data_IF_804291529749
#
_entry.id   IF_804291529749
#
_cell.length_a   1.000
_cell.length_b   1.000
_cell.length_c   1.000
_cell.angle_alpha   90.00
_cell.angle_beta   90.00
_cell.angle_gamma   90.00
#
_symmetry.space_group_name_H-M   'P 1'
#
loop_
_entity.id
_entity.type
_entity.pdbx_description
1 polymer ?
#
# COMPACT_ATOMS: atom_id res chain seq x y z
N UNK A 1 -13.29 -88.79 -6.42
CA UNK A 1 -14.55 -88.33 -6.72
C UNK A 1 -14.98 -87.30 -6.02
N UNK A 2 -15.52 -86.25 -7.04
CA UNK A 2 -15.55 -84.82 -6.47
C UNK A 2 -14.23 -83.82 -5.90
N UNK A 3 -13.94 -83.33 -6.88
CA UNK A 3 -14.26 -82.49 -7.52
C UNK A 3 -14.15 -80.90 -6.19
N UNK A 4 -12.84 -80.08 -6.31
CA UNK A 4 -13.49 -78.58 -5.14
C UNK A 4 -13.03 -77.76 -6.37
N UNK A 5 -13.57 -76.86 -6.82
CA UNK A 5 -13.69 -76.28 -8.08
C UNK A 5 -12.83 -74.82 -7.09
N UNK A 6 -11.50 -74.27 -7.57
CA UNK A 6 -10.88 -73.67 -7.22
C UNK A 6 -11.55 -72.23 -8.57
N UNK A 7 -12.30 -71.09 -8.02
CA UNK A 7 -12.81 -70.17 -8.78
C UNK A 7 -11.56 -68.85 -8.36
N UNK A 8 -11.29 -68.62 -9.23
CA UNK A 8 -9.73 -67.33 -9.44
C UNK A 8 -10.64 -65.91 -9.41
N UNK A 9 -11.10 -65.26 -8.03
CA UNK A 9 -11.59 -64.19 -8.63
C UNK A 9 -10.22 -63.27 -9.15
N UNK A 10 -10.73 -62.41 -10.17
CA UNK A 10 -9.88 -61.48 -10.99
C UNK A 10 -10.19 -60.58 -10.41
N UNK A 11 -8.98 -59.42 -10.09
CA UNK A 11 -8.90 -58.09 -9.09
C UNK A 11 -8.55 -57.89 -10.53
N UNK A 12 -9.30 -56.68 -10.68
CA UNK A 12 -9.14 -55.96 -11.91
C UNK A 12 -8.55 -54.35 -11.33
N UNK A 13 -7.15 -54.22 -12.09
CA UNK A 13 -6.32 -53.07 -11.44
C UNK A 13 -6.72 -51.80 -11.98
N UNK A 14 -7.62 -51.10 -11.81
CA UNK A 14 -8.47 -49.82 -12.30
C UNK A 14 -6.80 -48.47 -11.39
N UNK A 15 -6.50 -48.55 -12.94
CA UNK A 15 -4.95 -47.62 -12.56
C UNK A 15 -5.60 -46.21 -12.69
N UNK A 16 -5.96 -45.44 -11.26
CA UNK A 16 -6.41 -44.27 -11.68
C UNK A 16 -5.34 -43.26 -11.84
N UNK A 17 -4.62 -42.87 -12.72
CA UNK A 17 -4.01 -41.92 -12.97
C UNK A 17 -4.51 -40.52 -12.32
N UNK A 18 -3.81 -39.86 -10.95
CA UNK A 18 -3.88 -38.74 -10.81
C UNK A 18 -2.92 -37.59 -10.89
N UNK A 19 -3.43 -36.68 -12.52
CA UNK A 19 -2.66 -35.94 -12.89
C UNK A 19 -2.37 -35.04 -11.46
N UNK A 20 -0.86 -34.51 -11.27
CA UNK A 20 -0.66 -33.23 -11.00
C UNK A 20 -1.05 -32.81 -10.67
N UNK A 21 -1.66 -32.28 -9.57
CA UNK A 21 -2.58 -30.58 -9.11
C UNK A 21 -1.22 -30.02 -9.23
N UNK A 22 -0.88 -28.98 -10.55
CA UNK A 22 0.18 -27.85 -9.92
C UNK A 22 0.12 -27.24 -9.04
N UNK A 23 -0.05 -27.39 -7.59
CA UNK A 23 0.07 -26.18 -6.29
C UNK A 23 1.07 -25.50 -6.84
N UNK A 24 0.88 -24.07 -7.33
CA UNK A 24 1.59 -23.35 -7.94
C UNK A 24 2.17 -22.69 -5.86
N UNK A 25 3.00 -23.32 -5.50
CA UNK A 25 3.67 -23.09 -4.18
C UNK A 25 3.93 -21.40 -4.22
N UNK A 26 3.41 -20.65 -4.25
CA UNK A 26 4.36 -19.32 -3.82
C UNK A 26 4.80 -19.51 -2.69
N UNK A 27 6.41 -19.84 -2.76
CA UNK A 27 6.95 -19.45 -1.64
C UNK A 27 7.31 -18.23 -0.95
N UNK A 28 7.30 -17.97 -0.19
CA UNK A 28 7.37 -16.28 0.68
C UNK A 28 8.91 -16.14 0.24
N UNK A 29 9.01 -15.51 -0.49
CA UNK A 29 10.53 -14.62 -1.15
C UNK A 29 10.67 -14.03 0.08
N UNK A 30 11.98 -13.57 0.51
CA UNK A 30 12.16 -12.60 1.76
C UNK A 30 11.99 -11.11 0.88
N UNK A 31 11.20 -10.47 1.22
CA UNK A 31 10.47 -9.16 1.00
C UNK A 31 10.81 -8.69 -0.33
N UNK A 32 10.64 -8.79 -1.73
CA UNK A 32 10.87 -8.41 -2.85
C UNK A 32 9.89 -6.50 -2.56
N UNK A 33 10.48 -5.75 -3.33
CA UNK A 33 10.06 -4.63 -3.57
C UNK A 33 8.69 -4.90 -4.70
N UNK A 34 7.82 -4.20 -4.68
CA UNK A 34 7.17 -4.48 -5.81
C UNK A 34 6.60 -4.16 -7.31
N UNK A 35 6.58 -5.01 -8.05
CA UNK A 35 6.81 -4.89 -9.83
C UNK A 35 5.73 -3.88 -10.03
N UNK A 36 5.76 -3.37 -11.23
CA UNK A 36 5.12 -2.54 -11.72
C UNK A 36 3.71 -2.87 -11.39
N UNK A 37 3.19 -4.18 -12.14
CA UNK A 37 2.04 -5.19 -12.09
C UNK A 37 0.96 -4.88 -10.74
N UNK A 38 1.70 -5.60 -9.50
CA UNK A 38 1.48 -5.36 -8.24
C UNK A 38 1.49 -3.93 -7.80
N UNK A 39 1.89 -2.96 -8.25
CA UNK A 39 1.36 -1.53 -7.87
C UNK A 39 0.33 -1.37 -8.21
N UNK A 40 -0.29 -1.62 -9.66
CA UNK A 40 -0.96 -1.09 -10.43
C UNK A 40 -2.32 -2.46 -10.10
N UNK A 41 -2.13 -3.47 -9.77
CA UNK A 41 -3.19 -4.43 -8.72
C UNK A 41 -3.50 -3.91 -7.90
N UNK A 42 -2.77 -3.06 -6.52
CA UNK A 42 -3.25 -2.66 -5.80
C UNK A 42 -3.98 -1.40 -5.52
N UNK A 43 -3.59 -0.87 -6.66
CA UNK A 43 -4.39 0.53 -7.23
C UNK A 43 -5.74 0.47 -7.24
N UNK A 44 -6.22 -0.74 -7.99
CA UNK A 44 -8.03 -1.14 -8.06
C UNK A 44 -8.33 -2.00 -7.01
N UNK A 45 -7.22 -2.62 -6.36
CA UNK A 45 -8.07 -3.55 -5.22
C UNK A 45 -8.50 -2.51 -3.63
N UNK A 46 -7.48 -1.73 -3.69
CA UNK A 46 -7.86 -0.07 -2.65
C UNK A 46 -8.85 1.04 -3.15
N UNK A 47 -9.43 0.65 -4.67
CA UNK A 47 -10.00 1.39 -5.34
C UNK A 47 -9.71 2.59 -5.61
N UNK A 48 -8.49 3.12 -5.70
CA UNK A 48 -8.00 4.15 -6.08
C UNK A 48 -8.53 4.36 -7.42
N UNK A 49 -8.34 3.43 -8.52
CA UNK A 49 -9.04 3.25 -9.36
C UNK A 49 -10.20 2.54 -9.31
N UNK A 50 -11.36 3.08 -9.32
CA UNK A 50 -12.03 4.23 -10.17
C UNK A 50 -11.89 5.61 -9.19
N UNK A 51 -11.44 5.50 -7.94
CA UNK A 51 -12.39 6.76 -6.87
C UNK A 51 -11.32 7.99 -7.08
N UNK A 52 -10.10 7.81 -7.25
CA UNK A 52 -9.53 9.11 -7.34
C UNK A 52 -8.98 9.24 -9.08
N UNK A 53 -8.97 8.21 -9.87
CA UNK A 53 -7.88 7.68 -10.67
C UNK A 53 -8.83 6.84 -11.71
N UNK A 54 -9.43 7.87 -13.58
CA UNK A 54 -9.76 7.09 -14.12
C UNK A 54 -9.13 5.28 -14.45
N UNK A 55 -7.81 5.81 -14.80
CA UNK A 55 -6.85 4.67 -15.12
C UNK A 55 -5.58 5.12 -14.59
N UNK A 56 -4.89 4.06 -13.97
CA UNK A 56 -3.52 4.01 -13.88
C UNK A 56 -2.53 2.65 -14.48
N UNK A 57 -1.49 3.68 -15.51
CA UNK A 57 -0.59 2.58 -16.25
C UNK A 57 0.75 2.96 -15.76
N UNK A 58 1.59 2.78 -14.77
CA UNK A 58 2.42 3.44 -14.22
C UNK A 58 3.39 2.49 -15.55
N UNK A 59 4.53 3.58 -15.66
CA UNK A 59 6.20 2.72 -16.34
C UNK A 59 7.01 3.09 -14.95
N UNK A 60 7.23 3.42 -13.92
CA UNK A 60 7.95 3.48 -12.97
C UNK A 60 7.34 3.54 -12.00
N UNK A 61 8.44 2.61 -10.79
CA UNK A 61 8.07 2.54 -9.23
C UNK A 61 8.26 3.97 -8.94
N UNK A 62 7.52 4.23 -7.82
CA UNK A 62 7.48 5.76 -6.74
C UNK A 62 7.69 4.88 -5.41
N UNK A 63 8.44 5.93 -4.75
CA UNK A 63 8.54 5.00 -3.21
C UNK A 63 8.40 6.28 -2.09
N UNK A 64 8.07 6.63 -1.12
CA UNK A 64 7.62 7.14 -0.09
C UNK A 64 8.97 6.51 0.99
N UNK A 65 9.51 7.37 1.72
CA UNK A 65 10.76 6.69 2.73
C UNK A 65 10.76 7.74 3.95
N UNK A 66 9.87 7.54 4.83
CA UNK A 66 9.84 7.92 6.05
C UNK A 66 10.98 8.09 7.07
N UNK A 67 11.43 9.06 7.88
CA UNK A 67 12.33 9.11 8.41
C UNK A 67 11.95 8.87 10.00
N UNK A 68 12.83 8.33 10.62
CA UNK A 68 12.82 8.00 12.03
C UNK A 68 11.84 8.89 12.94
N UNK A 69 10.91 8.28 13.44
CA UNK A 69 10.09 8.75 14.51
C UNK A 69 10.84 9.45 15.13
N UNK A 70 10.42 11.51 15.21
CA UNK A 70 10.88 11.75 16.31
C UNK A 70 10.76 11.85 17.90
N UNK A 71 12.19 11.25 18.65
CA UNK A 71 11.98 10.90 19.63
C UNK A 71 11.31 11.18 21.30
N UNK A 72 10.21 12.30 20.54
CA UNK A 72 8.92 13.07 21.41
C UNK A 72 7.55 12.18 21.56
N UNK A 73 7.10 10.82 20.59
CA UNK A 73 6.86 9.86 20.78
C UNK A 73 7.31 8.48 21.03
N UNK A 74 7.81 8.29 22.05
CA UNK A 74 8.87 6.93 22.52
C UNK A 74 7.68 6.00 22.27
N UNK A 75 7.33 5.47 21.03
CA UNK A 75 6.96 4.07 20.94
C UNK A 75 8.35 3.47 20.49
N UNK A 76 8.30 2.63 21.82
CA UNK A 76 9.48 1.04 21.86
C UNK A 76 9.87 0.46 20.58
N UNK A 77 9.68 0.78 19.51
CA UNK A 77 9.67 -0.57 18.23
C UNK A 77 9.59 0.28 17.24
N UNK A 78 10.00 1.09 16.80
CA UNK A 78 10.67 1.82 15.39
C UNK A 78 12.03 2.72 15.14
N UNK A 79 13.10 2.12 15.48
CA UNK A 79 14.84 2.37 15.50
C UNK A 79 15.32 2.88 13.75
N UNK A 80 14.64 2.85 12.68
CA UNK A 80 14.18 2.63 11.55
C UNK A 80 13.53 3.34 10.49
N UNK A 81 13.65 3.80 9.53
CA UNK A 81 13.03 4.78 8.55
C UNK A 81 11.76 3.86 7.80
N UNK A 82 10.91 3.99 7.43
CA UNK A 82 9.92 3.12 6.90
C UNK A 82 9.71 3.80 5.26
N UNK A 83 9.94 2.62 4.16
CA UNK A 83 9.67 2.80 3.32
C UNK A 83 8.02 2.54 3.00
N UNK A 84 7.25 3.26 2.05
CA UNK A 84 5.88 2.67 2.01
C UNK A 84 5.35 1.84 0.96
N UNK A 85 5.33 0.72 1.20
CA UNK A 85 4.74 -0.50 -0.04
C UNK A 85 3.10 -0.05 -0.24
N UNK A 86 2.86 -0.11 -1.51
CA UNK A 86 1.14 0.00 -1.70
C UNK A 86 0.38 -0.64 -0.38
N UNK A 87 -0.55 -0.12 -0.49
CA UNK A 87 -1.42 -0.42 0.47
C UNK A 87 -1.07 -1.17 2.31
N UNK A 88 0.38 -0.60 2.34
CA UNK A 88 1.00 -0.82 3.98
C UNK A 88 0.02 0.17 4.88
N UNK A 89 -0.42 -0.51 6.26
CA UNK A 89 -0.57 0.71 7.08
C UNK A 89 0.48 1.40 7.90
N UNK A 90 0.04 2.48 8.40
CA UNK A 90 1.14 3.25 8.64
C UNK A 90 0.34 3.97 9.76
N UNK A 91 0.92 3.83 11.57
CA UNK A 91 0.77 4.99 12.61
C UNK A 91 0.72 6.13 11.94
N UNK A 92 -0.08 6.80 12.58
CA UNK A 92 0.01 8.50 12.51
C UNK A 92 1.51 9.26 12.43
N UNK A 93 2.20 8.64 14.00
CA UNK A 93 3.89 9.14 14.44
C UNK A 93 4.31 9.15 13.61
N UNK A 94 4.40 7.84 12.18
CA UNK A 94 5.67 7.42 11.06
C UNK A 94 5.58 8.39 10.37
N UNK A 95 4.24 9.34 9.89
CA UNK A 95 4.23 10.03 9.06
C UNK A 95 3.95 11.39 9.33
N UNK A 96 4.61 11.36 10.35
CA UNK A 96 4.81 13.28 10.96
C UNK A 96 5.77 14.34 10.07
N UNK A 97 6.80 13.57 10.20
CA UNK A 97 7.79 14.43 9.18
C UNK A 97 7.60 13.88 7.62
N UNK A 98 7.98 15.11 6.53
CA UNK A 98 7.52 14.62 5.08
C UNK A 98 8.85 13.38 4.47
N UNK A 99 8.39 12.63 4.13
CA UNK A 99 9.19 11.33 3.18
C UNK A 99 10.24 12.03 2.41
N UNK A 100 11.14 11.17 1.98
CA UNK A 100 11.94 10.78 1.08
C UNK A 100 11.41 10.44 -0.16
N UNK A 101 10.96 11.04 -1.35
CA UNK A 101 10.71 10.91 -2.21
C UNK A 101 11.70 10.46 -3.54
N UNK A 102 11.15 9.17 -4.27
CA UNK A 102 12.34 8.29 -4.75
C UNK A 102 11.86 7.25 -6.17
N UNK A 103 12.43 7.28 -7.05
CA UNK A 103 11.67 7.07 -8.61
C UNK A 103 12.59 5.55 -8.82
N UNK A 104 12.03 4.36 -9.03
CA UNK A 104 12.73 3.83 -10.26
C UNK A 104 11.88 3.43 -11.24
N UNK A 105 12.34 3.19 -12.23
CA UNK A 105 11.89 2.81 -13.53
C UNK A 105 12.57 3.86 -14.80
N UNK A 106 12.01 4.19 -15.96
CA UNK A 106 12.36 4.51 -17.12
C UNK A 106 12.89 5.87 -16.86
N UNK A 107 12.01 6.32 -15.84
CA UNK A 107 11.61 7.63 -15.62
C UNK A 107 10.78 9.38 -17.04
N UNK A 108 11.37 9.94 -16.39
CA UNK A 108 11.62 10.82 -17.50
C UNK A 108 12.44 12.05 -17.77
N UNK A 109 12.74 12.41 -18.63
CA UNK A 109 13.91 13.29 -19.14
C UNK A 109 13.75 14.59 -18.42
N UNK A 110 12.59 15.12 -18.19
CA UNK A 110 12.21 16.38 -17.73
C UNK A 110 11.84 16.33 -16.79
N UNK A 111 11.14 17.22 -16.32
CA UNK A 111 10.91 18.19 -14.34
C UNK A 111 9.44 16.75 -14.09
N UNK A 112 9.54 16.75 -13.01
CA UNK A 112 8.55 16.19 -12.55
C UNK A 112 7.59 16.86 -11.43
N UNK A 113 6.11 16.36 -11.61
CA UNK A 113 5.13 17.09 -10.93
C UNK A 113 4.42 15.71 -9.75
N UNK A 114 4.66 16.35 -8.51
CA UNK A 114 4.12 15.15 -7.33
C UNK A 114 3.02 15.69 -6.50
N UNK A 115 1.77 14.74 -6.33
CA UNK A 115 0.93 14.67 -5.64
C UNK A 115 0.92 14.04 -4.44
N UNK A 116 0.43 14.37 -2.74
CA UNK A 116 0.17 13.12 -2.21
C UNK A 116 -1.61 13.82 -1.19
N UNK A 117 -2.19 12.67 -1.63
CA UNK A 117 -3.46 13.46 -1.53
C UNK A 117 -4.93 12.31 -0.94
N UNK A 118 -5.29 12.72 -0.36
CA UNK A 118 -6.25 11.61 0.18
C UNK A 118 -7.70 12.53 0.08
N UNK A 119 -8.32 11.16 -0.29
CA UNK A 119 -9.61 11.14 -1.42
C UNK A 119 -10.41 10.40 -0.34
N UNK A 120 -10.50 10.08 0.89
CA UNK A 120 -11.10 9.72 1.86
C UNK A 120 -11.69 11.00 2.93
N UNK A 121 -11.47 11.94 3.02
CA UNK A 121 -11.61 13.27 3.68
C UNK A 121 -13.00 13.68 3.69
N UNK A 122 -14.13 13.84 4.82
CA UNK A 122 -13.47 13.29 6.13
C UNK A 122 -13.04 12.10 6.63
N UNK A 123 -14.28 11.37 5.66
CA UNK A 123 -14.60 9.92 5.73
C UNK A 123 -14.21 9.10 4.84
N UNK A 124 -13.56 7.74 4.52
CA UNK A 124 -14.27 7.04 3.27
C UNK A 124 -15.69 6.92 2.74
N UNK A 125 -16.29 6.45 4.09
CA UNK A 125 -17.72 6.75 3.88
C UNK A 125 -18.67 8.00 3.77
N UNK A 126 -18.32 8.95 3.77
CA UNK A 126 -18.24 10.25 3.37
C UNK A 126 -17.49 11.55 3.06
N UNK A 127 -17.08 10.89 1.81
CA UNK A 127 -15.76 11.83 1.70
C UNK A 127 -15.99 13.29 1.16
N UNK A 128 -16.79 14.32 1.69
CA UNK A 128 -17.33 15.08 0.69
C UNK A 128 -16.15 16.39 1.06
N UNK A 129 -14.92 16.22 1.52
CA UNK A 129 -13.81 16.92 1.59
C UNK A 129 -12.78 16.42 0.56
N UNK A 130 -12.74 15.37 -0.11
CA UNK A 130 -12.15 14.91 -0.95
C UNK A 130 -12.42 15.28 -1.95
N UNK A 131 -10.65 15.90 -2.77
CA UNK A 131 -9.55 15.16 -2.54
C UNK A 131 -8.59 15.99 -1.72
N UNK A 132 -8.25 16.17 -0.47
CA UNK A 132 -7.29 16.94 0.35
C UNK A 132 -6.02 16.85 -0.31
N UNK A 133 -5.40 17.83 -0.58
CA UNK A 133 -3.55 18.32 -1.03
C UNK A 133 -2.93 17.54 0.75
N UNK A 134 -2.57 16.72 0.48
CA UNK A 134 -1.54 16.88 1.56
C UNK A 134 -0.31 17.67 0.71
N UNK A 135 0.31 17.59 -0.12
CA UNK A 135 1.49 18.11 -0.85
C UNK A 135 1.30 17.99 -1.83
N UNK A 136 2.24 19.16 -2.62
CA UNK A 136 1.85 18.90 -3.73
C UNK A 136 3.33 20.12 -4.19
N UNK A 137 4.12 19.70 -5.40
CA UNK A 137 5.16 20.05 -5.58
C UNK A 137 5.46 19.64 -7.65
N UNK A 138 5.44 20.99 -7.88
CA UNK A 138 6.21 20.84 -9.36
C UNK A 138 7.70 20.72 -9.63
N UNK A 139 8.22 21.34 -10.92
CA UNK A 139 9.80 21.45 -10.80
C UNK A 139 10.94 20.17 -10.14
N UNK A 140 10.21 18.96 -9.74
CA UNK A 140 11.29 18.06 -9.25
C UNK A 140 12.73 17.94 -10.35
N UNK A 141 13.24 17.52 -10.24
CA UNK A 141 14.53 16.82 -10.75
C UNK A 141 14.74 15.73 -10.08
N UNK A 142 15.48 14.76 -10.83
CA UNK A 142 17.05 13.45 -10.34
C UNK A 142 17.88 14.32 -9.70
N UNK A 143 17.69 13.73 -8.58
CA UNK A 143 19.11 14.45 -7.62
C UNK A 143 19.70 12.67 -7.47
N UNK A 144 20.85 12.63 -6.07
CA UNK A 144 21.59 11.39 -5.76
C UNK A 144 20.46 10.03 -5.82
N UNK A 145 21.16 9.21 -5.38
CA UNK A 145 20.87 8.10 -5.09
C UNK A 145 20.17 7.70 -3.98
N UNK A 146 18.73 7.09 -3.43
CA UNK A 146 17.78 7.06 -2.53
C UNK A 146 18.63 6.05 -1.47
N UNK A 147 19.33 6.65 -0.21
CA UNK A 147 19.83 5.82 0.83
C UNK A 147 18.53 5.11 1.30
N UNK A 148 17.45 4.53 1.20
CA UNK A 148 16.54 3.77 1.60
C UNK A 148 16.00 2.71 0.51
N UNK A 149 16.35 3.13 -0.78
CA UNK A 149 15.67 2.36 -1.78
C UNK A 149 16.84 2.01 -3.06
N UNK A 150 17.29 0.91 -2.89
CA UNK A 150 18.35 0.43 -3.98
C UNK A 150 18.19 0.63 -5.00
N UNK A 151 19.07 1.48 -6.11
CA UNK A 151 18.93 1.46 -7.38
C UNK A 151 17.57 2.92 -7.95
N UNK A 152 16.76 3.68 -6.83
CA UNK A 152 16.22 4.49 -6.79
C UNK A 152 17.26 5.66 -6.78
N UNK A 153 16.22 6.42 -7.59
CA UNK A 153 16.93 7.69 -7.65
C UNK A 153 15.94 9.23 -6.57
N UNK A 154 16.81 10.07 -5.87
CA UNK A 154 15.53 10.64 -4.97
C UNK A 154 15.41 11.88 -5.96
N UNK A 155 13.85 12.34 -6.00
CA UNK A 155 13.21 13.52 -6.25
C UNK A 155 14.03 14.69 -5.38
N UNK A 156 14.35 15.96 -5.99
CA UNK A 156 14.73 16.71 -5.22
C UNK A 156 13.86 17.76 -5.89
N UNK A 157 13.28 18.96 -5.13
CA UNK A 157 12.59 20.41 -5.52
C UNK A 157 13.85 21.45 -5.80
N UNK A 158 13.25 21.94 -7.12
CA UNK A 158 14.27 23.03 -7.52
C UNK A 158 13.72 24.14 -7.11
N UNK A 159 12.47 24.64 -6.53
CA UNK A 159 11.61 25.71 -6.31
C UNK A 159 10.80 25.07 -4.88
N UNK A 160 9.90 26.35 -3.90
CA UNK A 160 9.79 25.85 -3.09
C UNK A 160 8.02 25.03 -3.66
N UNK A 161 7.65 23.89 -2.31
CA UNK A 161 6.60 23.32 -2.43
C UNK A 161 5.27 24.32 -2.90
N UNK A 162 4.60 23.95 -3.70
CA UNK A 162 3.27 24.60 -3.98
C UNK A 162 2.10 24.88 -2.61
N UNK A 163 2.12 23.38 -2.30
CA UNK A 163 1.61 23.35 -0.57
C UNK A 163 2.51 22.11 -0.52
N UNK A 164 3.10 22.79 1.20
CA UNK A 164 3.99 21.89 2.14
C UNK A 164 3.07 20.72 2.34
N UNK A 165 4.34 19.43 2.62
CA UNK A 165 4.08 18.50 3.68
C UNK A 165 2.59 19.05 4.79
N UNK A 166 1.76 18.40 4.62
CA UNK A 166 0.34 18.41 5.88
C UNK A 166 0.43 16.93 6.34
N UNK A 167 1.36 16.51 7.19
CA UNK A 167 1.13 15.66 7.87
C UNK A 167 -0.41 14.74 7.85
N UNK A 168 -0.70 12.99 6.94
CA UNK A 168 -1.39 12.43 7.48
C UNK A 168 -1.83 12.54 8.95
N UNK A 169 -3.23 12.69 9.09
CA UNK A 169 -4.18 13.18 10.43
C UNK A 169 -5.52 12.67 9.80
N UNK A 170 -5.66 11.59 9.58
CA UNK A 170 -7.59 11.23 9.61
C UNK A 170 -8.05 11.22 10.98
N UNK A 171 -9.44 11.62 11.03
CA UNK A 171 -9.70 12.12 12.11
C UNK A 171 -10.70 10.60 13.07
N UNK A 172 -10.44 10.48 14.14
CA UNK A 172 -10.45 10.20 15.01
C UNK A 172 -12.16 9.34 15.00
N UNK A 173 -11.80 7.96 14.55
CA UNK A 173 -13.59 7.26 14.53
C UNK A 173 -13.85 7.01 13.06
N UNK A 174 -13.02 7.40 12.18
CA UNK A 174 -13.59 7.95 10.67
C UNK A 174 -12.91 6.42 9.99
N UNK A 175 -12.22 6.01 10.49
CA UNK A 175 -11.51 4.36 10.38
C UNK A 175 -10.15 5.18 9.26
N UNK A 176 -9.42 3.89 8.74
CA UNK A 176 -8.70 4.17 7.97
C UNK A 176 -8.78 5.17 6.65
N UNK A 177 -7.81 6.46 6.11
CA UNK A 177 -8.08 7.14 5.35
C UNK A 177 -6.38 6.16 4.03
N UNK A 178 -6.69 6.43 2.89
CA UNK A 178 -5.86 6.39 1.84
C UNK A 178 -4.85 7.72 1.44
N UNK A 179 -3.73 7.41 1.83
CA UNK A 179 -2.98 9.12 1.16
C UNK A 179 -2.27 8.40 0.03
N UNK A 180 -2.60 8.41 -1.29
CA UNK A 180 -2.51 8.35 -2.43
C UNK A 180 -0.88 9.63 -3.20
N UNK A 181 0.29 8.80 -3.11
CA UNK A 181 0.94 9.46 -3.76
C UNK A 181 1.49 9.27 -5.55
N UNK A 182 0.97 10.37 -6.26
CA UNK A 182 1.34 10.41 -7.63
C UNK A 182 2.24 11.29 -8.26
N UNK A 183 2.70 10.51 -9.59
CA UNK A 183 4.12 11.56 -9.85
C UNK A 183 4.02 11.17 -11.80
N UNK A 184 3.82 12.92 -12.00
CA UNK A 184 3.74 12.68 -13.16
C UNK A 184 4.85 13.60 -13.49
N UNK A 185 4.70 13.63 -15.79
CA UNK A 185 6.05 14.22 -16.18
C UNK A 185 5.36 15.08 -16.32
N UNK A 186 6.29 16.51 -16.02
CA UNK A 186 5.56 17.74 -15.88
C UNK A 186 5.68 18.11 -17.83
N UNK A 187 5.16 18.66 -18.25
CA UNK A 187 5.08 19.31 -19.64
C UNK A 187 5.60 20.56 -19.59
N UNK A 188 6.41 21.08 -21.01
CA UNK A 188 6.87 22.24 -20.81
C UNK A 188 6.25 23.58 -20.12
N UNK A 189 5.10 23.62 -20.93
CA UNK A 189 4.04 24.35 -20.63
C UNK A 189 3.32 24.52 -19.44
N UNK A 190 3.73 23.69 -18.50
CA UNK A 190 2.62 23.54 -17.22
C UNK A 190 2.50 24.50 -16.30
N UNK A 191 1.35 24.64 -16.41
CA UNK A 191 0.55 26.33 -15.97
C UNK A 191 -0.05 25.53 -14.33
N UNK A 192 -0.45 26.30 -13.94
CA UNK A 192 -1.27 25.16 -12.55
C UNK A 192 -2.11 27.05 -11.48
N UNK A 193 -2.12 28.32 -12.65
CA UNK A 193 -2.05 29.70 -11.84
C UNK A 193 -3.26 29.72 -11.48
N UNK A 194 -4.36 28.83 -11.79
CA UNK A 194 -5.81 28.61 -12.28
C UNK A 194 -6.40 27.90 -10.77
N UNK A 195 -5.24 26.84 -10.27
CA UNK A 195 -5.78 26.81 -8.90
C UNK A 195 -5.51 27.58 -7.70
N UNK A 196 -6.69 27.39 -6.54
CA UNK A 196 -6.58 28.38 -5.57
C UNK A 196 -5.62 27.10 -4.48
N UNK A 197 -4.66 27.57 -4.50
CA UNK A 197 -3.23 26.80 -3.80
C UNK A 197 -3.63 27.08 -1.95
N UNK A 198 -4.80 28.14 -1.46
CA UNK A 198 -4.82 28.14 -0.08
C UNK A 198 -6.27 27.03 0.28
N UNK A 199 -6.96 26.62 -0.82
CA UNK A 199 -8.10 25.67 -0.54
C UNK A 199 -7.46 24.20 -0.98
N UNK A 200 -7.24 23.28 0.43
CA UNK A 200 -6.55 22.36 0.44
C UNK A 200 -7.83 20.82 -0.26
N UNK A 201 -8.79 21.57 -0.21
CA UNK A 201 -9.96 20.61 -0.32
C UNK A 201 -10.60 20.42 -1.24
N UNK A 202 -11.58 19.42 -1.48
CA UNK A 202 -12.29 19.14 -2.57
C UNK A 202 -11.63 19.67 -4.07
N UNK A 203 -10.19 19.17 -3.65
CA UNK A 203 -9.22 19.11 -5.19
C UNK A 203 -9.46 17.70 -6.08
N UNK A 204 -9.52 17.93 -7.32
CA UNK A 204 -9.76 17.13 -8.51
C UNK A 204 -8.63 16.83 -9.31
N UNK A 205 -7.85 15.46 -8.84
CA UNK A 205 -6.37 15.77 -9.81
C UNK A 205 -6.60 14.89 -11.29
N UNK A 206 -8.58 14.85 -11.80
CA UNK A 206 -8.76 14.55 -12.95
C UNK A 206 -8.47 15.35 -13.53
N UNK A 207 -9.60 16.49 -13.35
CA UNK A 207 -10.25 17.85 -14.15
C UNK A 207 -8.27 18.48 -14.13
N UNK A 208 -7.44 18.65 -12.31
CA UNK A 208 -6.40 19.48 -12.79
C UNK A 208 -5.57 18.67 -14.10
N UNK A 209 -5.21 17.78 -13.64
CA UNK A 209 -4.03 16.82 -14.70
C UNK A 209 -4.87 17.07 -16.04
N UNK A 210 -6.24 17.23 -16.81
CA UNK A 210 -6.75 17.62 -17.81
C UNK A 210 -6.28 19.14 -17.85
N UNK A 211 -6.53 19.67 -17.31
CA UNK A 211 -6.31 21.32 -17.35
C UNK A 211 -5.34 21.84 -17.17
N UNK A 212 -3.66 21.41 -16.79
CA UNK A 212 -2.36 21.61 -16.97
C UNK A 212 -1.46 20.81 -17.64
N UNK A 213 -2.20 19.51 -18.37
CA UNK A 213 -1.58 19.30 -19.76
C UNK A 213 -0.79 17.84 -19.01
N UNK A 214 -0.76 17.42 -17.76
CA UNK A 214 -0.13 16.36 -16.98
C UNK A 214 -0.33 14.94 -17.37
N UNK A 215 -1.47 14.46 -18.47
CA UNK A 215 -1.97 13.31 -18.43
C UNK A 215 -2.07 12.49 -17.40
N UNK A 216 -1.22 11.49 -17.75
CA UNK A 216 -1.98 10.12 -16.77
C UNK A 216 -0.50 9.82 -15.71
N UNK A 217 -0.37 9.66 -14.44
CA UNK A 217 1.10 9.74 -13.70
C UNK A 217 1.86 8.52 -14.14
N UNK A 218 2.86 8.60 -14.19
CA UNK A 218 4.14 7.66 -14.74
C UNK A 218 4.41 6.94 -13.35
N UNK A 219 3.95 6.77 -12.01
CA UNK A 219 4.65 5.98 -11.00
C UNK A 219 3.28 6.73 -9.88
N UNK A 220 3.19 5.69 -9.01
CA UNK A 220 2.43 6.07 -7.82
C UNK A 220 2.56 4.91 -6.63
N UNK A 221 2.18 5.16 -5.54
CA UNK A 221 2.34 4.53 -4.37
C UNK A 221 1.20 5.03 -3.32
N UNK A 222 0.98 3.89 -2.73
CA UNK A 222 -0.18 4.36 -1.25
C UNK A 222 0.25 3.93 0.16
N UNK A 223 0.07 4.61 0.82
CA UNK A 223 -0.56 4.04 1.90
C UNK A 223 -1.58 4.11 2.62
N UNK A 224 -1.68 3.81 4.06
CA UNK A 224 -3.31 3.40 4.79
C UNK A 224 -2.56 4.18 6.39
N UNK A 225 -3.48 5.12 7.11
CA UNK A 225 -2.93 5.74 7.96
C UNK A 225 -4.48 5.52 9.07
N UNK A 226 -4.48 5.21 10.26
CA UNK A 226 -5.56 4.99 11.10
C UNK A 226 -4.98 6.15 12.16
N UNK A 227 -5.71 6.68 13.14
CA UNK A 227 -5.23 7.03 14.14
C UNK A 227 -5.22 5.91 15.27
N UNK A 228 -4.62 5.35 15.70
CA UNK A 228 -5.07 4.14 16.52
C UNK A 228 -5.87 5.00 18.06
N UNK A 229 -7.14 4.49 18.33
CA UNK A 229 -7.55 4.34 19.59
C UNK A 229 -6.55 4.08 20.46
N UNK A 230 -6.50 4.70 21.58
CA UNK A 230 -5.65 4.15 22.34
C UNK A 230 -6.27 3.11 23.34
N UNK A 231 -7.21 2.37 23.06
CA UNK A 231 -8.40 1.44 23.21
C UNK A 231 -8.41 -0.23 22.86
N UNK A 232 -7.30 -0.07 22.03
CA UNK A 232 -7.83 -1.90 21.71
C UNK A 232 -6.21 -2.38 21.46
N UNK A 233 -6.18 -2.76 22.91
CA UNK A 233 -5.16 -3.92 23.05
C UNK A 233 -4.77 -4.80 22.01
N UNK A 234 -3.86 -5.10 21.22
CA UNK A 234 -3.43 -5.82 20.10
C UNK A 234 -3.43 -7.18 21.12
N UNK A 235 -3.96 -7.63 22.08
CA UNK A 235 -3.60 -8.64 23.05
C UNK A 235 -4.99 -9.27 23.28
N UNK A 236 -6.26 -9.00 22.94
CA UNK A 236 -7.80 -9.30 22.82
C UNK A 236 -8.07 -10.39 21.75
N UNK A 237 -7.09 -10.57 20.75
CA UNK A 237 -7.56 -11.67 19.72
C UNK A 237 -7.13 -12.87 19.72
N UNK A 238 -5.98 -12.80 20.86
CA UNK A 238 -5.89 -14.24 21.26
C UNK A 238 -6.43 -15.23 22.45
N UNK A 239 -7.12 -14.66 23.24
CA UNK A 239 -7.75 -15.20 24.13
C UNK A 239 -8.86 -16.11 24.10
N UNK A 240 -9.64 -16.38 22.62
CA UNK A 240 -10.78 -17.48 22.57
C UNK A 240 -10.02 -18.42 22.07
N UNK A 241 -9.16 -18.66 21.33
CA UNK A 241 -8.21 -19.46 20.16
C UNK A 241 -7.25 -20.25 21.43
N UNK A 242 -6.59 -19.88 22.40
CA UNK A 242 -6.01 -20.20 23.55
C UNK A 242 -6.67 -21.26 24.63
N UNK A 243 -7.85 -20.32 24.91
CA UNK A 243 -9.28 -21.24 25.54
C UNK A 243 -9.70 -21.64 24.97
N UNK A 244 -10.27 -22.39 23.50
CA UNK A 244 -10.62 -22.96 22.59
C UNK A 244 -9.62 -24.49 22.88
N UNK A 245 -8.12 -24.21 22.53
CA UNK A 245 -7.13 -24.96 22.36
C UNK A 245 -6.78 -25.52 23.80
N UNK A 246 -6.56 -24.68 24.79
CA UNK A 246 -6.99 -25.25 25.79
C UNK A 246 -7.40 -26.30 26.41
N UNK A 247 -8.92 -25.63 26.32
CA UNK A 247 -10.20 -26.58 26.71
C UNK A 247 -10.55 -28.40 25.93
N UNK A 248 -9.75 -28.22 24.74
CA UNK A 248 -9.23 -29.22 23.96
C UNK A 248 -8.79 -30.13 24.37
N UNK A 249 -7.38 -29.78 25.02
CA UNK A 249 -6.36 -30.36 25.18
C UNK A 249 -6.66 -31.26 27.20
N UNK A 250 -7.35 -30.15 27.67
CA UNK A 250 -8.03 -30.71 29.39
C UNK A 250 -8.77 -31.94 28.25
N UNK A 251 -9.75 -32.31 27.95
CA UNK A 251 -10.73 -33.03 27.77
C UNK A 251 -9.84 -33.80 27.11
N UNK A 252 -9.00 -33.83 26.29
CA UNK A 252 -7.99 -35.51 25.87
C UNK A 252 -7.49 -35.62 26.75
N UNK A 253 -6.60 -34.82 27.87
CA UNK A 253 -6.09 -35.65 28.83
C UNK A 253 -6.55 -36.36 29.84
N UNK A 254 -8.05 -35.49 30.10
CA UNK A 254 -9.08 -36.51 31.25
C UNK A 254 -9.60 -37.96 30.52
N UNK A 255 -9.66 -37.94 29.31
CA UNK A 255 -9.88 -39.17 28.20
C UNK A 255 -8.83 -40.43 28.39
N UNK A 256 -7.55 -39.88 28.43
CA UNK A 256 -6.47 -40.50 28.59
C UNK A 256 -6.05 -41.41 29.90
N UNK A 257 -6.52 -40.91 31.22
CA UNK A 257 -6.74 -41.13 32.11
C UNK A 257 -7.70 -41.97 33.16
N UNK A 258 -8.97 -42.22 32.57
CA UNK A 258 -10.14 -42.97 33.11
C UNK A 258 -10.19 -43.94 32.10
#
# INVERSE_FOLDING_TARGET
MLWASLLTISLSLSLVASSPVKTKCYGYKAHSRPTLAEVKHSFKEAKIVPDLLPIFKPSSLLYLSYPKPSAKHKSKKSKKSKTVLPGKKFAKDVTEAAPEISIKGPGWPGAYVFFLLDPDAPSNQDPKWAQVRHMFMGNLTLGGFSKHVTNAVVLTNQTVAVNDYMPPAPPAGTGPHRYVALLYAQPPDFNYSFLDTSERKHFNITKFSKKSGLGTPLAGTFMTVKIEDDDEDEDTYWLPVVKQLLSHWQQIVLKMLF
#
